data_IF_432188728320
#
_entry.id   IF_432188728320
#
_cell.length_a   1.000
_cell.length_b   1.000
_cell.length_c   1.000
_cell.angle_alpha   90.00
_cell.angle_beta   90.00
_cell.angle_gamma   90.00
#
_symmetry.space_group_name_H-M   'P 1'
#
loop_
_entity.id
_entity.type
_entity.pdbx_description
1 polymer ?
#
# COMPACT_ATOMS: atom_id res chain seq x y z
N UNK A 1 -10.30 2.60 28.70
CA UNK A 1 -9.03 2.77 27.99
C UNK A 1 -7.83 2.58 28.87
N UNK A 2 -7.29 1.49 28.95
CA UNK A 2 -6.09 1.15 29.93
C UNK A 2 -4.77 1.82 28.96
N UNK A 3 -4.18 2.50 29.18
CA UNK A 3 -2.90 2.79 28.22
C UNK A 3 -2.24 1.82 28.88
N UNK A 4 -1.53 1.11 27.80
CA UNK A 4 -0.37 0.33 27.86
C UNK A 4 1.02 0.88 27.49
N UNK A 5 1.45 1.01 28.22
CA UNK A 5 2.88 1.64 28.00
C UNK A 5 3.53 1.20 26.69
N UNK A 6 3.62 0.04 26.24
CA UNK A 6 3.71 -0.40 25.07
C UNK A 6 3.09 -0.10 23.51
N UNK A 7 2.01 0.92 23.47
CA UNK A 7 1.39 1.73 22.63
C UNK A 7 2.04 3.16 22.80
N UNK A 8 2.55 3.63 23.80
CA UNK A 8 3.39 5.00 23.95
C UNK A 8 4.34 5.05 22.93
N UNK A 9 5.40 3.59 23.26
CA UNK A 9 6.55 3.58 22.43
C UNK A 9 6.58 3.71 20.91
N UNK A 10 5.63 2.62 21.30
CA UNK A 10 5.59 2.20 18.75
C UNK A 10 4.57 3.77 18.74
N UNK A 11 3.68 4.23 19.14
CA UNK A 11 3.18 5.93 18.49
C UNK A 11 4.66 6.52 18.34
N UNK A 12 5.23 6.65 19.27
CA UNK A 12 6.25 7.45 18.71
C UNK A 12 7.78 7.29 18.06
N UNK A 13 7.39 5.77 17.92
CA UNK A 13 8.39 5.15 16.95
C UNK A 13 7.90 5.50 15.55
N UNK A 14 6.43 5.26 15.36
CA UNK A 14 6.02 5.31 13.99
C UNK A 14 6.12 7.06 13.32
N UNK A 15 5.60 7.70 14.24
CA UNK A 15 5.75 9.11 14.18
C UNK A 15 6.86 10.29 13.64
N UNK A 16 7.91 9.44 14.95
CA UNK A 16 9.50 10.10 14.35
C UNK A 16 10.26 9.06 13.26
N UNK A 17 10.12 8.03 12.49
CA UNK A 17 9.75 7.58 11.43
C UNK A 17 9.24 8.31 10.47
N UNK A 18 8.19 8.57 10.63
CA UNK A 18 7.66 9.29 9.42
C UNK A 18 7.69 11.18 9.48
N UNK A 19 8.62 11.51 10.40
CA UNK A 19 9.08 12.84 10.75
C UNK A 19 10.32 12.64 10.01
N UNK A 20 11.22 11.78 10.23
CA UNK A 20 12.76 11.76 9.41
C UNK A 20 12.42 11.69 8.31
N UNK A 21 11.72 11.15 7.68
CA UNK A 21 11.36 10.77 6.16
C UNK A 21 11.49 12.49 5.25
N UNK A 22 11.49 12.32 4.15
CA UNK A 22 11.00 13.60 3.08
C UNK A 22 9.94 14.36 3.48
N UNK A 23 9.59 15.31 3.07
CA UNK A 23 8.13 15.33 3.02
C UNK A 23 7.76 15.24 1.48
N UNK A 24 6.54 14.66 1.65
CA UNK A 24 5.63 13.93 0.02
C UNK A 24 5.75 15.10 -0.46
N UNK A 25 5.73 14.60 -2.02
CA UNK A 25 5.43 15.36 -2.79
C UNK A 25 4.47 15.03 -3.87
N UNK A 26 3.54 16.15 -4.46
CA UNK A 26 2.05 16.18 -4.76
C UNK A 26 2.48 16.00 -6.38
N UNK A 27 1.37 15.35 -6.80
CA UNK A 27 1.37 15.43 -8.14
C UNK A 27 -0.47 15.78 -8.71
N UNK A 28 -0.76 16.89 -9.13
CA UNK A 28 -2.10 16.79 -9.58
C UNK A 28 -2.92 16.71 -10.78
N UNK A 29 -3.77 16.09 -11.33
CA UNK A 29 -4.03 15.96 -12.47
C UNK A 29 -5.94 16.00 -12.37
N UNK A 30 -6.35 16.54 -13.42
CA UNK A 30 -8.00 16.35 -14.20
C UNK A 30 -8.43 15.67 -13.29
N UNK A 31 -8.37 14.08 -13.74
CA UNK A 31 -8.98 13.19 -12.93
C UNK A 31 -8.19 11.97 -12.53
N UNK A 32 -9.15 11.11 -11.11
CA UNK A 32 -8.03 9.66 -10.91
C UNK A 32 -7.20 8.87 -12.27
N UNK A 33 -8.09 9.09 -13.21
CA UNK A 33 -7.93 8.16 -13.88
C UNK A 33 -6.34 8.55 -14.57
N UNK A 34 -5.90 10.03 -14.58
CA UNK A 34 -5.10 11.07 -15.08
C UNK A 34 -3.61 10.49 -13.59
N UNK A 35 -4.54 10.66 -12.72
CA UNK A 35 -2.95 10.80 -11.96
C UNK A 35 -3.12 9.40 -11.71
N UNK A 36 -3.56 8.34 -11.60
CA UNK A 36 -3.48 6.58 -11.88
C UNK A 36 -2.22 6.60 -12.82
N UNK A 37 -2.29 7.40 -14.16
CA UNK A 37 -1.58 7.07 -15.18
C UNK A 37 -0.19 7.33 -14.88
N UNK A 38 -0.02 8.79 -14.66
CA UNK A 38 1.00 9.76 -14.08
C UNK A 38 1.81 8.59 -13.10
N UNK A 39 1.28 8.22 -12.35
CA UNK A 39 2.00 7.24 -10.71
C UNK A 39 2.42 5.90 -12.01
N UNK A 40 1.61 5.07 -12.58
CA UNK A 40 1.96 4.03 -13.72
C UNK A 40 3.45 4.53 -14.51
N UNK A 41 3.09 5.43 -15.07
CA UNK A 41 4.66 5.76 -15.82
C UNK A 41 5.82 6.11 -15.12
N UNK A 42 5.32 6.31 -13.94
CA UNK A 42 6.68 6.47 -12.95
C UNK A 42 6.84 4.98 -12.17
N UNK A 43 6.25 4.07 -11.72
CA UNK A 43 5.82 3.21 -11.75
C UNK A 43 7.02 1.92 -12.66
N UNK A 44 6.52 2.29 -13.77
CA UNK A 44 7.46 1.44 -15.13
C UNK A 44 8.73 1.73 -15.13
N UNK A 45 8.83 2.91 -14.78
CA UNK A 45 10.33 3.46 -15.15
C UNK A 45 11.18 2.78 -13.97
N UNK A 46 10.35 2.79 -12.53
CA UNK A 46 11.19 2.63 -11.31
C UNK A 46 11.54 1.17 -11.63
N UNK A 47 10.61 0.39 -11.65
CA UNK A 47 10.90 -0.82 -12.28
C UNK A 47 11.77 -1.67 -13.11
N UNK A 48 11.57 -1.25 -13.84
CA UNK A 48 12.77 -1.64 -15.42
C UNK A 48 13.98 -0.93 -15.08
N UNK A 49 14.18 0.13 -14.31
CA UNK A 49 15.82 0.37 -13.60
C UNK A 49 15.83 -0.66 -12.41
N UNK A 50 14.90 -0.97 -11.59
CA UNK A 50 15.52 -1.72 -10.51
C UNK A 50 16.02 -3.16 -11.18
N UNK A 51 15.24 -3.57 -12.59
CA UNK A 51 15.05 -4.87 -12.97
C UNK A 51 16.87 -4.96 -13.81
N UNK A 52 17.01 -4.02 -14.19
CA UNK A 52 18.32 -3.60 -14.63
C UNK A 52 18.97 -3.76 -14.14
N UNK A 53 19.12 -3.14 -12.84
CA UNK A 53 20.41 -3.37 -11.99
C UNK A 53 20.45 -4.61 -11.57
N UNK A 54 19.46 -5.09 -10.88
CA UNK A 54 19.55 -6.45 -10.11
C UNK A 54 18.54 -7.47 -10.24
N UNK A 55 18.35 -7.69 -11.70
CA UNK A 55 17.31 -8.58 -12.04
C UNK A 55 15.94 -8.92 -11.60
N UNK A 56 15.73 -8.60 -10.63
CA UNK A 56 14.43 -8.01 -10.02
C UNK A 56 13.41 -6.91 -9.38
N UNK A 57 12.17 -6.45 -9.08
CA UNK A 57 11.56 -5.32 -8.94
C UNK A 57 10.31 -5.76 -7.98
N UNK A 58 10.34 -5.27 -6.71
CA UNK A 58 8.97 -5.80 -5.92
C UNK A 58 8.53 -4.28 -5.54
N UNK A 59 7.34 -4.76 -6.24
CA UNK A 59 5.72 -4.09 -6.50
C UNK A 59 4.75 -4.43 -4.94
N UNK A 60 4.66 -3.44 -4.38
CA UNK A 60 3.37 -4.08 -3.59
C UNK A 60 2.04 -3.24 -3.88
N UNK A 61 0.90 -3.93 -4.63
CA UNK A 61 -0.78 -3.60 -5.05
C UNK A 61 -1.69 -3.02 -4.00
N UNK A 62 -2.10 -1.70 -4.19
CA UNK A 62 -3.36 -1.57 -3.34
C UNK A 62 -4.58 -1.68 -3.51
N UNK A 63 -5.99 -2.08 -3.02
CA UNK A 63 -6.81 -2.31 -2.56
C UNK A 63 -7.36 -0.81 -3.21
N UNK A 64 -9.44 -0.77 -3.61
CA UNK A 64 -9.94 0.43 -3.48
C UNK A 64 -10.13 0.83 -4.86
N UNK A 65 -10.74 2.19 -5.15
CA UNK A 65 -10.57 2.70 -6.37
C UNK A 65 -9.52 3.44 -6.98
N UNK A 66 -8.57 3.34 -6.09
CA UNK A 66 -6.74 4.09 -6.39
C UNK A 66 -6.28 2.91 -6.93
N UNK A 67 -6.72 1.65 -6.50
CA UNK A 67 -5.65 0.51 -6.90
C UNK A 67 -6.12 -0.30 -7.97
N UNK A 68 -7.89 0.17 -8.91
CA UNK A 68 -8.38 -0.54 -9.63
C UNK A 68 -7.87 0.72 -10.84
N UNK A 69 -7.72 2.20 -10.62
CA UNK A 69 -7.61 2.96 -11.26
C UNK A 69 -5.86 2.98 -12.01
N UNK A 70 -5.21 2.12 -10.98
CA UNK A 70 -3.51 1.86 -10.68
C UNK A 70 -3.17 0.44 -12.00
N UNK A 71 -4.50 -0.64 -11.17
CA UNK A 71 -4.27 -1.94 -12.06
C UNK A 71 -4.53 -1.79 -13.54
N UNK A 72 -5.49 -1.08 -13.83
CA UNK A 72 -6.31 -1.07 -15.63
C UNK A 72 -4.85 -0.06 -16.07
N UNK A 73 -4.38 1.42 -15.41
CA UNK A 73 -3.43 1.91 -16.31
C UNK A 73 -1.87 1.24 -16.07
N UNK A 74 -1.63 0.90 -15.76
CA UNK A 74 -0.71 -0.28 -15.33
C UNK A 74 -0.43 -1.39 -16.28
N UNK A 75 -1.38 -2.05 -16.38
CA UNK A 75 -1.53 -3.01 -17.63
C UNK A 75 -0.83 -3.10 -18.96
N UNK A 76 -1.56 -2.03 -19.52
CA UNK A 76 -0.86 -1.72 -20.96
C UNK A 76 0.65 -1.07 -20.89
N UNK A 77 1.08 -0.47 -19.88
CA UNK A 77 2.35 -0.46 -19.78
C UNK A 77 3.52 -1.09 -19.92
N UNK A 78 2.82 -2.30 -18.73
CA UNK A 78 3.76 -3.76 -18.56
C UNK A 78 3.77 -4.16 -19.72
N UNK A 79 2.84 -4.42 -20.32
CA UNK A 79 2.58 -4.91 -21.72
C UNK A 79 3.67 -4.76 -22.97
N UNK A 80 4.09 -3.35 -22.83
CA UNK A 80 4.91 -2.45 -23.27
C UNK A 80 6.76 -2.60 -23.13
N UNK A 81 7.12 -3.50 -22.37
CA UNK A 81 7.98 -3.41 -21.58
C UNK A 81 8.70 -4.80 -21.97
N UNK A 82 10.02 -5.29 -21.73
CA UNK A 82 10.69 -6.44 -22.62
C UNK A 82 10.40 -7.10 -21.78
N UNK A 83 10.40 -7.99 -22.44
CA UNK A 83 10.56 -9.82 -21.61
C UNK A 83 11.50 -9.80 -19.99
N UNK A 84 12.51 -9.51 -20.05
CA UNK A 84 13.11 -9.60 -19.08
C UNK A 84 12.63 -8.59 -17.92
N UNK A 85 12.05 -7.27 -18.06
CA UNK A 85 11.50 -6.53 -17.12
C UNK A 85 10.34 -7.44 -16.94
N UNK A 86 9.73 -7.52 -17.89
CA UNK A 86 8.35 -8.71 -17.07
C UNK A 86 8.40 -9.03 -16.42
N UNK A 87 9.56 -10.37 -16.71
CA UNK A 87 9.91 -11.55 -15.45
C UNK A 87 10.71 -11.11 -14.76
N UNK A 88 11.28 -10.02 -14.34
CA UNK A 88 11.84 -8.82 -13.30
C UNK A 88 10.64 -8.74 -12.17
N UNK A 89 9.62 -8.75 -12.35
CA UNK A 89 8.98 -7.96 -11.19
C UNK A 89 8.05 -8.84 -10.05
N UNK A 90 8.10 -8.67 -9.61
CA UNK A 90 7.42 -9.66 -8.40
C UNK A 90 6.36 -9.04 -7.80
N UNK A 91 4.74 -9.31 -7.49
CA UNK A 91 3.07 -8.75 -7.32
C UNK A 91 3.27 -8.83 -5.93
N UNK A 92 3.40 -8.28 -4.87
CA UNK A 92 2.76 -7.79 -3.94
C UNK A 92 1.49 -7.61 -3.22
N UNK A 93 0.82 -7.36 -1.84
CA UNK A 93 0.01 -6.62 -1.54
C UNK A 93 -0.15 -6.11 -0.08
N UNK A 94 -0.26 -4.91 -0.24
CA UNK A 94 -0.21 -3.80 1.12
C UNK A 94 -1.47 -4.40 2.31
N UNK A 95 -2.43 -4.90 1.70
CA UNK A 95 -3.04 -5.56 2.63
C UNK A 95 -4.03 -6.40 1.80
N UNK A 96 -4.54 -7.27 2.93
CA UNK A 96 -5.59 -8.72 1.98
C UNK A 96 -6.88 -8.30 3.01
N UNK A 97 -7.79 -9.22 2.34
CA UNK A 97 -9.08 -9.78 3.84
C UNK A 97 -8.85 -10.94 3.38
N UNK A 98 -9.31 -11.43 4.43
CA UNK A 98 -9.02 -13.10 4.64
C UNK A 98 -10.64 -13.58 4.28
N UNK A 99 -11.02 -13.29 2.99
CA UNK A 99 -12.17 -14.38 2.39
C UNK A 99 -11.47 -15.19 1.40
N UNK A 100 -12.33 -16.06 0.95
CA UNK A 100 -11.68 -17.02 0.13
C UNK A 100 -11.60 -16.62 -1.42
N UNK A 101 -10.26 -17.49 -2.02
CA UNK A 101 -9.76 -17.32 -3.47
C UNK A 101 -11.18 -17.11 -4.31
N UNK A 102 -10.98 -16.04 -5.10
CA UNK A 102 -11.61 -15.81 -6.28
C UNK A 102 -13.03 -14.73 -5.31
N UNK A 103 -12.86 -14.40 -4.00
CA UNK A 103 -13.75 -13.50 -3.57
C UNK A 103 -13.93 -12.27 -3.85
N UNK A 104 -14.85 -11.57 -4.56
CA UNK A 104 -14.63 -10.23 -5.45
C UNK A 104 -14.02 -9.48 -4.59
N UNK A 105 -13.95 -9.36 -2.98
CA UNK A 105 -13.33 -8.44 -2.24
C UNK A 105 -11.68 -8.55 -2.04
N UNK A 106 -11.66 -9.47 -3.20
CA UNK A 106 -9.61 -9.78 -2.98
C UNK A 106 -9.00 -8.41 -3.46
N UNK A 107 -8.07 -8.32 -3.14
CA UNK A 107 -6.77 -7.50 -3.72
C UNK A 107 -6.17 -7.79 -4.23
N UNK A 108 -6.02 -9.17 -4.44
CA UNK A 108 -4.61 -10.28 -5.23
C UNK A 108 -5.43 -10.56 -6.51
N UNK A 109 -6.95 -10.14 -7.16
CA UNK A 109 -7.67 -10.06 -8.41
C UNK A 109 -6.75 -8.67 -9.41
N UNK A 110 -6.27 -7.76 -8.48
CA UNK A 110 -5.67 -6.49 -8.89
C UNK A 110 -4.38 -7.14 -9.89
N UNK A 111 -3.93 -8.22 -9.51
CA UNK A 111 -2.62 -8.60 -10.27
C UNK A 111 -3.00 -9.26 -11.59
N UNK A 112 -4.52 -9.86 -11.90
CA UNK A 112 -4.87 -10.37 -13.01
C UNK A 112 -4.51 -9.69 -14.65
N UNK A 113 -4.99 -8.49 -14.63
CA UNK A 113 -4.74 -7.67 -15.62
C UNK A 113 -2.75 -7.54 -16.07
N UNK A 114 -2.53 -7.39 -14.90
CA UNK A 114 -0.69 -7.60 -15.05
C UNK A 114 0.14 -8.52 -15.61
N UNK A 115 -0.38 -10.13 -14.88
CA UNK A 115 0.00 -11.41 -15.31
C UNK A 115 -0.68 -11.73 -16.80
N UNK A 116 -2.10 -11.14 -17.35
CA UNK A 116 -2.20 -10.90 -18.61
C UNK A 116 -1.11 -10.26 -19.37
N UNK A 117 -0.48 -9.30 -18.87
CA UNK A 117 0.16 -8.11 -19.63
C UNK A 117 1.69 -9.19 -19.72
N UNK A 118 2.17 -10.22 -18.92
CA UNK A 118 2.90 -11.09 -19.30
C UNK A 118 3.64 -10.71 -18.07
N UNK A 119 3.44 -10.62 -17.02
CA UNK A 119 4.23 -10.39 -15.58
C UNK A 119 3.62 -12.55 -15.05
N UNK A 120 5.05 -12.97 -14.77
CA UNK A 120 4.54 -14.69 -14.58
C UNK A 120 3.43 -14.54 -13.50
N UNK A 121 2.56 -15.68 -13.60
CA UNK A 121 2.11 -15.73 -12.02
C UNK A 121 3.03 -16.57 -10.81
N UNK A 122 4.10 -16.77 -11.54
CA UNK A 122 5.01 -17.23 -10.36
C UNK A 122 5.71 -16.39 -9.37
N UNK A 123 5.66 -14.93 -9.80
CA UNK A 123 5.70 -13.99 -9.35
C UNK A 123 4.93 -13.17 -8.76
N UNK A 124 3.55 -13.51 -8.68
CA UNK A 124 2.58 -13.22 -7.68
C UNK A 124 2.77 -13.74 -6.45
N UNK A 125 2.67 -13.07 -5.36
CA UNK A 125 2.63 -13.39 -3.96
C UNK A 125 1.22 -13.28 -3.35
N UNK A 126 0.70 -13.92 -4.18
CA UNK A 126 -0.83 -14.41 -3.27
C UNK A 126 -0.79 -14.63 -1.62
N UNK A 127 -1.67 -13.82 -1.44
CA UNK A 127 -2.07 -13.65 0.17
C UNK A 127 -3.20 -15.42 0.57
N UNK A 128 -2.28 -15.72 1.79
CA UNK A 128 -3.48 -17.06 2.22
C UNK A 128 -4.57 -16.84 2.59
N UNK A 129 -5.82 -16.82 2.09
CA UNK A 129 -7.25 -17.54 2.69
C UNK A 129 -7.39 -18.47 3.30
N UNK A 130 -8.93 -18.55 3.70
CA UNK A 130 -9.38 -19.57 5.09
C UNK A 130 -9.50 -21.00 3.92
N UNK A 131 -8.88 -20.75 2.85
CA UNK A 131 -8.52 -22.47 2.51
C UNK A 131 -6.84 -23.27 2.61
N UNK A 132 -6.21 -21.83 2.64
CA UNK A 132 -4.70 -21.91 2.48
C UNK A 132 -4.80 -22.19 4.08
N UNK A 133 -4.93 -21.40 5.15
CA UNK A 133 -4.51 -21.33 6.46
C UNK A 133 -5.75 -21.51 7.57
N UNK A 134 -5.31 -22.01 8.75
CA UNK A 134 -6.14 -22.13 9.85
C UNK A 134 -6.97 -20.85 10.47
N UNK A 135 -6.37 -20.14 9.96
CA UNK A 135 -6.91 -18.89 10.75
C UNK A 135 -6.32 -17.14 10.19
N UNK A 136 -6.57 -16.33 10.36
CA UNK A 136 -5.80 -15.49 10.54
C UNK A 136 -4.44 -15.08 10.92
N UNK A 137 -4.17 -15.78 12.05
CA UNK A 137 -2.71 -15.56 12.85
C UNK A 137 -1.97 -16.78 11.34
N UNK A 138 -2.37 -17.87 11.19
CA UNK A 138 -1.37 -18.08 10.73
C UNK A 138 -1.44 -17.80 9.27
N UNK A 139 -2.34 -17.37 8.35
CA UNK A 139 -2.19 -16.18 7.19
C UNK A 139 -0.97 -14.90 7.45
N UNK A 140 -1.03 -14.68 8.36
CA UNK A 140 -0.30 -13.41 8.82
C UNK A 140 1.17 -13.15 9.14
N UNK A 141 1.36 -14.72 9.77
CA UNK A 141 2.75 -15.58 9.80
C UNK A 141 2.95 -15.80 8.45
N UNK A 142 2.34 -16.68 7.55
CA UNK A 142 3.19 -16.79 6.25
C UNK A 142 3.20 -15.41 5.60
N UNK A 143 2.35 -14.04 5.22
CA UNK A 143 2.94 -13.46 4.45
C UNK A 143 4.30 -12.78 5.39
N UNK A 144 4.25 -12.56 6.60
CA UNK A 144 5.73 -12.20 7.84
C UNK A 144 6.69 -13.01 7.09
N UNK A 145 6.74 -14.43 6.76
CA UNK A 145 7.81 -15.71 6.05
C UNK A 145 8.12 -15.06 4.80
N UNK A 146 7.25 -14.69 4.14
CA UNK A 146 7.11 -14.31 2.49
C UNK A 146 8.25 -13.36 2.62
N UNK A 147 7.79 -12.26 3.29
CA UNK A 147 8.75 -10.88 3.09
C UNK A 147 9.80 -10.84 3.50
N UNK A 148 10.22 -12.15 4.73
CA UNK A 148 11.57 -12.45 5.51
C UNK A 148 12.49 -13.04 4.24
N UNK A 149 11.89 -13.62 3.30
CA UNK A 149 12.42 -14.61 2.27
C UNK A 149 13.00 -14.40 1.19
N UNK A 150 12.14 -12.90 0.71
CA UNK A 150 12.58 -11.84 -0.23
C UNK A 150 13.42 -10.77 0.20
N UNK A 151 13.82 -10.91 1.27
CA UNK A 151 14.64 -9.75 1.87
C UNK A 151 13.62 -8.16 2.25
N UNK A 152 12.53 -8.58 1.92
CA UNK A 152 12.11 -7.24 2.29
C UNK A 152 11.58 -6.73 3.81
N UNK A 153 11.82 -7.61 4.34
CA UNK A 153 12.04 -6.75 6.07
C UNK A 153 13.26 -6.05 6.08
N UNK A 154 14.65 -6.06 5.30
CA UNK A 154 16.31 -5.55 5.43
C UNK A 154 15.63 -4.36 4.32
N UNK A 155 15.44 -4.74 3.12
CA UNK A 155 16.03 -3.70 2.01
C UNK A 155 14.91 -3.04 1.61
N UNK A 156 13.03 -3.70 2.05
CA UNK A 156 11.99 -2.48 1.91
C UNK A 156 11.36 -3.03 0.18
N UNK A 157 10.36 -2.33 -0.11
CA UNK A 157 10.01 -2.85 -1.30
C UNK A 157 10.55 -1.49 -2.81
N UNK A 158 10.49 -1.77 -3.87
CA UNK A 158 11.37 -0.86 -4.59
C UNK A 158 9.91 0.50 -4.98
N UNK A 159 8.69 -0.28 -4.59
CA UNK A 159 7.61 0.79 -4.58
C UNK A 159 6.59 -0.16 -4.22
N UNK A 160 5.71 0.55 -3.21
CA UNK A 160 4.20 0.26 -2.61
C UNK A 160 3.57 1.57 -3.50
N UNK A 161 2.13 0.73 -3.78
CA UNK A 161 1.42 1.32 -3.95
C UNK A 161 0.15 1.56 -2.70
N UNK A 162 -0.26 2.93 -2.78
CA UNK A 162 -1.24 3.39 -1.33
C UNK A 162 -2.70 3.92 -1.89
N UNK A 163 -3.38 3.28 -1.66
CA UNK A 163 -5.09 3.59 -1.69
C UNK A 163 -5.16 4.87 -0.48
N UNK A 164 -5.81 5.66 -0.57
CA UNK A 164 -6.56 6.54 0.60
C UNK A 164 -7.92 5.81 1.10
N UNK A 165 -7.99 5.78 2.02
CA UNK A 165 -9.69 5.53 3.35
C UNK A 165 -9.84 7.37 3.15
N UNK A 166 -11.36 7.18 3.09
CA UNK A 166 -12.08 8.83 3.58
C UNK A 166 -11.97 9.45 4.98
N UNK A 167 -11.23 8.25 5.73
CA UNK A 167 -10.77 8.30 7.21
C UNK A 167 -9.42 8.49 7.34
N UNK A 168 -9.07 8.80 6.26
CA UNK A 168 -6.96 8.73 6.52
C UNK A 168 -6.53 7.48 6.63
N UNK A 169 -6.98 6.11 6.87
CA UNK A 169 -6.79 4.99 6.62
C UNK A 169 -5.85 5.20 5.47
N UNK A 170 -4.68 3.75 5.32
CA UNK A 170 -4.07 3.18 4.02
C UNK A 170 -3.53 1.73 4.68
N UNK A 171 -3.68 1.18 3.54
CA UNK A 171 -4.27 -0.39 4.05
C UNK A 171 -5.07 -0.77 4.57
N UNK A 172 -5.14 -2.01 5.79
CA UNK A 172 -5.91 -2.14 6.63
C UNK A 172 -5.40 -1.50 8.37
N UNK A 173 -4.61 -0.03 8.15
CA UNK A 173 -4.41 0.38 9.49
C UNK A 173 -5.21 1.59 9.24
N UNK A 174 -6.02 1.29 10.26
CA UNK A 174 -7.39 2.63 10.64
C UNK A 174 -6.89 3.34 11.70
N UNK A 175 -7.85 4.47 11.32
CA UNK A 175 -7.33 5.53 12.78
C UNK A 175 -7.94 4.87 14.13
N UNK A 176 -7.40 4.82 14.94
CA UNK A 176 -7.46 4.61 16.43
C UNK A 176 -7.37 2.86 16.37
N UNK A 177 -7.40 2.41 15.52
CA UNK A 177 -7.01 0.55 15.65
C UNK A 177 -5.96 0.07 15.87
N UNK A 178 -5.70 -1.16 16.89
CA UNK A 178 -4.66 -1.55 17.32
C UNK A 178 -3.25 -2.02 16.41
N UNK A 179 -3.97 -2.09 15.16
CA UNK A 179 -2.69 -2.59 13.84
C UNK A 179 -1.78 -1.52 13.59
N UNK A 180 -2.71 -0.30 13.62
CA UNK A 180 -1.90 0.97 13.29
C UNK A 180 -0.49 1.12 13.81
N UNK A 181 -0.84 0.77 15.29
CA UNK A 181 0.55 0.76 16.47
C UNK A 181 1.65 -0.39 16.06
N UNK A 182 1.32 -1.36 15.58
CA UNK A 182 2.23 -2.51 15.34
C UNK A 182 3.36 -2.46 14.89
N UNK A 183 4.58 -2.55 15.39
CA UNK A 183 5.44 -2.40 15.77
C UNK A 183 6.41 -3.69 16.05
N UNK A 184 8.02 -3.62 15.46
CA UNK A 184 8.50 -5.10 15.50
C UNK A 184 8.36 -6.07 14.75
N UNK A 185 7.36 -5.84 13.59
CA UNK A 185 6.63 -6.98 12.40
C UNK A 185 6.46 -6.22 11.41
N UNK A 186 6.71 -6.66 10.25
CA UNK A 186 6.03 -6.27 8.68
C UNK A 186 4.64 -6.23 8.43
N UNK A 187 4.42 -7.08 8.88
CA UNK A 187 2.78 -7.28 8.70
C UNK A 187 1.97 -7.43 10.13
N UNK A 188 0.57 -7.46 9.99
CA UNK A 188 0.03 -7.28 11.39
C UNK A 188 -1.64 -7.92 11.01
N UNK A 189 -2.18 -8.67 11.72
CA UNK A 189 -3.74 -9.22 11.36
C UNK A 189 -4.47 -8.06 11.63
N UNK A 190 -5.49 -8.04 11.08
CA UNK A 190 -6.39 -6.73 11.26
C UNK A 190 -7.81 -7.58 11.55
N UNK A 191 -7.72 -7.17 13.12
CA UNK A 191 -9.73 -7.95 13.32
C UNK A 191 -10.40 -6.66 13.49
N UNK A 192 -11.78 -7.17 13.52
CA UNK A 192 -12.75 -6.25 13.70
C UNK A 192 -12.36 -5.04 12.68
N UNK A 193 -12.18 -4.81 11.45
CA UNK A 193 -12.08 -3.44 10.24
C UNK A 193 -13.22 -3.06 11.00
N UNK A 194 -13.14 -1.81 10.61
CA UNK A 194 -14.23 -1.00 10.86
C UNK A 194 -15.18 -1.06 9.11
N UNK A 195 -14.19 -1.47 8.30
CA UNK A 195 -14.78 -1.84 7.01
C UNK A 195 -14.63 -3.26 6.75
N UNK A 196 -16.14 -3.80 6.49
CA UNK A 196 -16.61 -5.26 6.07
C UNK A 196 -15.65 -5.57 4.76
N UNK A 197 -15.09 -6.66 4.52
CA UNK A 197 -14.80 -7.84 6.04
C UNK A 197 -14.43 -7.38 6.82
N UNK A 198 -14.46 -7.76 7.80
CA UNK A 198 -13.42 -7.57 9.12
C UNK A 198 -12.32 -7.97 9.69
N UNK A 199 -12.08 -9.34 8.97
CA UNK A 199 -10.72 -9.62 9.00
C UNK A 199 -10.18 -9.14 7.93
N UNK A 200 -8.84 -9.31 7.99
CA UNK A 200 -7.47 -8.51 7.26
C UNK A 200 -6.51 -9.11 7.60
N UNK A 201 -5.37 -8.72 6.50
CA UNK A 201 -3.92 -8.20 7.03
C UNK A 201 -2.97 -7.26 6.40
N UNK A 202 -2.09 -6.93 6.78
CA UNK A 202 -1.80 -5.90 6.30
C UNK A 202 -0.09 -5.72 6.81
N UNK A 203 0.56 -5.06 6.04
CA UNK A 203 2.14 -4.54 6.14
C UNK A 203 1.94 -3.24 6.83
N UNK A 204 3.10 -3.26 8.23
CA UNK A 204 3.27 -2.37 8.90
C UNK A 204 3.60 -0.88 8.71
N UNK A 205 3.60 0.19 9.48
CA UNK A 205 4.18 1.37 9.10
C UNK A 205 5.98 0.96 9.13
N UNK A 206 6.40 0.05 9.83
CA UNK A 206 7.60 -0.48 9.85
C UNK A 206 7.96 -0.93 8.65
N UNK A 207 7.27 -1.64 7.70
CA UNK A 207 7.60 -2.30 6.08
C UNK A 207 7.50 -1.40 5.46
N UNK A 208 6.21 -0.26 5.47
CA UNK A 208 6.08 0.73 4.72
C UNK A 208 7.10 1.73 4.62
N UNK A 209 7.33 2.38 5.54
CA UNK A 209 8.75 3.46 5.98
C UNK A 209 10.16 2.97 5.66
N UNK A 210 10.36 1.85 5.19
CA UNK A 210 11.43 0.99 4.95
C UNK A 210 11.12 0.55 2.95
N UNK A 211 10.36 1.28 2.22
CA UNK A 211 10.06 1.02 0.82
C UNK A 211 10.45 2.27 0.37
N UNK A 212 11.11 2.21 -0.46
CA UNK A 212 12.16 2.88 -2.22
C UNK A 212 11.02 4.56 -1.72
N UNK A 213 9.78 3.65 -2.43
CA UNK A 213 8.87 4.66 -2.95
C UNK A 213 8.02 4.17 -2.11
N UNK A 214 6.62 5.36 -2.19
CA UNK A 214 5.32 5.21 -1.90
C UNK A 214 4.47 5.73 -2.80
N UNK A 215 3.85 5.79 -3.40
CA UNK A 215 2.87 6.21 -4.27
C UNK A 215 1.19 6.25 -3.85
N UNK A 216 0.85 7.08 -3.30
CA UNK A 216 -0.44 6.90 -3.10
C UNK A 216 -1.35 7.70 -3.87
N UNK A 217 -2.53 7.26 -4.61
CA UNK A 217 -3.38 7.31 -5.59
C UNK A 217 -4.62 7.45 -4.71
N UNK A 218 -5.27 8.95 -4.86
CA UNK A 218 -6.35 9.16 -4.30
C UNK A 218 -7.18 10.21 -5.32
N UNK A 219 -8.48 9.91 -5.36
CA UNK A 219 -9.04 11.27 -5.64
C UNK A 219 -10.29 11.06 -5.37
N UNK A 220 -10.89 12.36 -5.77
CA UNK A 220 -12.66 12.77 -5.28
C UNK A 220 -12.62 13.84 -4.24
N UNK A 221 -13.89 14.29 -4.33
CA UNK A 221 -14.16 15.50 -3.20
C UNK A 221 -13.95 14.68 -1.83
N UNK A 222 -14.78 13.45 -1.69
CA UNK A 222 -14.76 12.89 -0.56
C UNK A 222 -12.96 12.02 0.38
N UNK A 223 -12.39 12.64 -0.33
CA UNK A 223 -10.83 12.30 -0.14
C UNK A 223 -10.07 13.56 1.00
N UNK A 224 -10.66 14.72 0.18
CA UNK A 224 -10.37 16.07 0.18
C UNK A 224 -10.14 16.37 1.64
N UNK A 225 -10.69 16.12 2.87
CA UNK A 225 -10.14 15.79 4.10
C UNK A 225 -9.31 14.94 4.63
N UNK A 226 -9.45 13.65 3.94
CA UNK A 226 -8.05 12.52 4.29
C UNK A 226 -6.90 13.20 3.77
N UNK A 227 -6.87 13.57 2.17
CA UNK A 227 -5.36 14.34 1.62
C UNK A 227 -5.12 15.31 2.52
N UNK A 228 -5.66 16.11 3.21
CA UNK A 228 -5.27 17.55 3.96
C UNK A 228 -4.45 16.74 5.45
N UNK A 229 -4.84 15.82 6.17
CA UNK A 229 -5.06 15.31 6.78
C UNK A 229 -3.48 14.42 6.51
N UNK A 230 -3.29 13.72 5.73
CA UNK A 230 -2.10 12.76 5.39
C UNK A 230 -1.42 13.16 4.64
N UNK A 231 -1.34 14.58 4.53
CA UNK A 231 0.07 15.61 4.23
C UNK A 231 0.42 16.48 5.21
N UNK A 232 -0.25 16.16 6.60
CA UNK A 232 0.12 17.07 7.70
C UNK A 232 1.00 16.38 8.44
N UNK A 233 1.14 16.82 9.64
CA UNK A 233 2.00 16.39 10.86
C UNK A 233 1.44 14.64 10.61
N UNK A 234 2.29 13.99 11.17
CA UNK A 234 2.40 13.00 11.27
C UNK A 234 1.60 12.06 12.63
N UNK A 235 0.32 11.72 12.34
CA UNK A 235 -0.30 11.73 13.55
C UNK A 235 -1.09 9.81 13.30
N UNK A 236 0.01 8.88 13.94
CA UNK A 236 -0.95 7.70 13.21
C UNK A 236 -2.47 7.59 13.93
N UNK A 237 -2.46 7.74 14.80
CA UNK A 237 -3.86 8.07 15.40
C UNK A 237 -5.29 8.47 14.95
N UNK A 238 -4.80 9.29 14.48
CA UNK A 238 -6.10 10.47 13.80
C UNK A 238 -5.66 10.37 12.21
N UNK A 239 -4.81 10.11 11.85
CA UNK A 239 -4.64 10.05 10.51
C UNK A 239 -3.18 9.07 10.14
N UNK A 240 -3.94 7.82 9.76
CA UNK A 240 -2.39 6.89 9.70
C UNK A 240 -1.74 6.91 7.93
N UNK A 241 -2.39 7.58 7.32
CA UNK A 241 -1.88 7.79 6.21
C UNK A 241 -0.43 9.56 6.15
N UNK A 242 -0.67 9.83 7.25
CA UNK A 242 0.37 10.85 7.39
C UNK A 242 1.84 10.39 8.07
N UNK A 243 1.72 8.85 8.47
CA UNK A 243 2.66 8.42 8.63
C UNK A 243 3.56 7.22 7.79
N UNK A 244 2.43 7.18 6.54
CA UNK A 244 2.94 6.38 5.73
C UNK A 244 3.60 6.97 4.23
N UNK A 245 4.71 7.01 4.55
CA UNK A 245 6.39 7.91 4.22
C UNK A 245 7.62 7.17 3.92
N UNK A 246 7.60 6.59 2.88
CA UNK A 246 8.86 5.77 2.71
C UNK A 246 10.10 6.30 1.84
N UNK A 247 11.26 5.71 1.97
CA UNK A 247 12.41 7.15 1.53
C UNK A 247 12.52 8.18 0.47
N UNK A 248 11.38 8.10 -0.19
CA UNK A 248 10.66 9.05 -0.78
C UNK A 248 8.93 8.32 -1.24
N UNK A 249 8.03 9.82 -1.11
CA UNK A 249 6.62 9.64 -1.11
C UNK A 249 5.93 10.65 -2.27
N UNK A 250 5.44 9.94 -2.81
CA UNK A 250 4.65 10.80 -4.02
C UNK A 250 3.05 10.90 -3.76
N UNK A 251 2.30 11.74 -3.62
CA UNK A 251 0.68 11.64 -3.90
C UNK A 251 0.52 11.97 -5.19
N UNK A 252 -0.08 10.91 -5.83
CA UNK A 252 -1.31 11.41 -7.24
C UNK A 252 -2.63 12.03 -6.99
N UNK A 253 -2.63 13.10 -7.31
CA UNK A 253 -4.53 13.42 -6.53
C UNK A 253 -5.21 13.76 -7.86
N UNK A 254 -6.15 13.98 -7.99
CA UNK A 254 -6.72 14.31 -8.87
C UNK A 254 -7.24 15.90 -8.20
N UNK A 255 -7.86 16.88 -9.19
CA UNK A 255 -8.30 17.99 -8.88
C UNK A 255 -9.46 18.48 -7.86
N UNK A 256 -10.53 17.72 -7.21
CA UNK A 256 -11.49 17.45 -6.63
C UNK A 256 -10.76 16.99 -5.21
N UNK A 257 -10.03 15.77 -5.00
CA UNK A 257 -9.33 15.55 -4.00
C UNK A 257 -8.14 16.61 -2.79
N UNK A 258 -7.68 18.16 -4.14
CA UNK A 258 -7.40 19.13 -3.25
C UNK A 258 -8.25 19.78 -3.13
N UNK A 259 -9.35 19.83 -2.87
CA UNK A 259 -9.92 21.03 -2.53
C UNK A 259 -10.85 20.87 -1.49
N UNK A 260 -10.08 21.66 -0.22
CA UNK A 260 -10.85 21.35 0.67
C UNK A 260 -11.75 22.65 1.01
N UNK A 261 -13.17 22.02 0.93
CA UNK A 261 -14.52 22.82 1.57
C UNK A 261 -14.49 23.40 2.61
N UNK A 262 -13.96 24.34 3.37
CA UNK A 262 -13.91 25.07 4.10
C UNK A 262 -15.30 25.87 4.56
N UNK A 263 -15.96 24.56 4.84
CA UNK A 263 -17.55 24.53 5.51
C UNK A 263 -16.98 26.07 6.58
N UNK A 264 -17.54 26.50 6.27
CA UNK A 264 -17.91 27.92 7.21
C UNK A 264 -19.07 27.40 8.55
#
# INVERSE_FOLDING_TARGET
MTDNPTDGHALVEIQMGAAAAPAPAVVVAPTLTDAAQRACEDTVRILAEAVAERGFAHLALTGGSGGVALAESLAPLIAAQSEPVRCGIHLWFGDERFVPAGDTERNDLLATPLVAAGVPESQVHRLAGPQDASGLDEATARMIHELETAGLTSDGFDIVHVGLGPDAHVCSLFPGHPAALAVGTPAVAVRSSPKPPPERYSLTFEALQRAGRIMVVAGGEGKAEAVRLGLGTPDVVRAPASCCRGRETTWYLDEPATVSHNNA
#
